data_IF_135956861255
#
_entry.id   IF_135956861255
#
_cell.length_a   1.000
_cell.length_b   1.000
_cell.length_c   1.000
_cell.angle_alpha   90.00
_cell.angle_beta   90.00
_cell.angle_gamma   90.00
#
_symmetry.space_group_name_H-M   'P 1'
#
loop_
_entity.id
_entity.type
_entity.pdbx_description
1 polymer ?
#
# COMPACT_ATOMS: atom_id res chain seq x y z
N UNK A 1 3.31 -16.10 17.53
CA UNK A 1 2.09 -15.47 16.02
C UNK A 1 3.52 -14.70 15.00
N UNK A 2 4.29 -15.26 14.40
CA UNK A 2 4.97 -14.39 13.38
C UNK A 2 4.19 -12.88 12.76
N UNK A 3 5.23 -11.54 12.97
CA UNK A 3 4.68 -10.26 12.15
C UNK A 3 3.84 -10.36 10.57
N UNK A 4 2.88 -9.85 10.43
CA UNK A 4 2.02 -10.35 9.11
C UNK A 4 2.33 -9.72 8.01
N UNK A 5 3.52 -9.87 7.17
CA UNK A 5 3.91 -9.51 5.95
C UNK A 5 3.01 -10.20 5.05
N UNK A 6 2.58 -8.42 4.24
CA UNK A 6 1.97 -8.75 3.09
C UNK A 6 2.71 -8.99 2.33
N UNK A 7 2.13 -10.41 1.13
CA UNK A 7 3.14 -10.60 0.01
C UNK A 7 1.46 -10.65 -1.20
N UNK A 8 1.89 -9.13 -2.18
CA UNK A 8 1.13 -8.89 -3.44
C UNK A 8 1.64 -9.28 -4.70
N UNK A 9 3.00 -9.13 -4.32
CA UNK A 9 3.92 -9.13 -6.04
C UNK A 9 2.85 -10.50 -6.83
N UNK A 10 3.01 -11.43 -6.39
CA UNK A 10 2.69 -12.64 -7.15
C UNK A 10 0.72 -13.16 -7.17
N UNK A 11 0.17 -12.07 -6.20
CA UNK A 11 -1.04 -12.40 -5.67
C UNK A 11 -2.18 -11.96 -7.56
N UNK A 12 -2.64 -12.99 -8.23
CA UNK A 12 -3.57 -12.81 -9.15
C UNK A 12 -4.44 -12.06 -9.29
N UNK A 13 -5.33 -12.58 -8.09
CA UNK A 13 -6.34 -11.97 -7.50
C UNK A 13 -6.47 -10.64 -7.29
N UNK A 14 -5.55 -10.00 -6.08
CA UNK A 14 -5.59 -8.53 -6.25
C UNK A 14 -5.13 -7.93 -7.55
N UNK A 15 -3.86 -8.32 -8.67
CA UNK A 15 -3.59 -7.67 -9.90
C UNK A 15 -4.89 -6.99 -10.56
N UNK A 16 -5.55 -8.40 -10.78
CA UNK A 16 -7.15 -8.20 -11.50
C UNK A 16 -8.21 -7.18 -11.01
N UNK A 17 -7.82 -7.46 -9.65
CA UNK A 17 -8.78 -5.87 -8.67
C UNK A 17 -8.56 -4.57 -9.21
N UNK A 18 -7.05 -4.66 -9.85
CA UNK A 18 -6.10 -3.23 -9.90
C UNK A 18 -6.74 -2.43 -11.53
N UNK A 19 -6.85 -1.54 -11.46
CA UNK A 19 -7.03 -0.76 -12.74
C UNK A 19 -5.73 -0.84 -13.45
N UNK A 20 -5.35 -1.15 -15.11
CA UNK A 20 -4.01 -1.23 -15.41
C UNK A 20 -3.25 0.50 -15.61
N UNK A 21 -3.93 1.10 -15.58
CA UNK A 21 -4.24 2.87 -15.80
C UNK A 21 -3.12 3.62 -15.15
N UNK A 22 -3.38 2.97 -13.32
CA UNK A 22 -2.58 3.59 -12.96
C UNK A 22 -1.39 2.44 -12.41
N UNK A 23 -0.24 3.31 -12.79
CA UNK A 23 1.36 2.37 -11.95
C UNK A 23 1.51 2.68 -10.32
N UNK A 24 1.81 2.41 -9.94
CA UNK A 24 1.70 2.19 -8.25
C UNK A 24 2.70 1.09 -7.68
N UNK A 25 3.40 1.47 -6.64
CA UNK A 25 4.15 0.70 -5.86
C UNK A 25 3.43 0.37 -4.11
N UNK A 26 3.70 -0.43 -3.62
CA UNK A 26 2.73 -0.80 -2.36
C UNK A 26 3.68 -1.17 -1.20
N UNK A 27 3.78 -0.51 -0.23
CA UNK A 27 5.07 -1.20 0.65
C UNK A 27 4.54 -0.67 2.01
N UNK A 28 4.56 -2.10 2.90
CA UNK A 28 4.36 -2.02 4.34
C UNK A 28 5.22 -1.72 5.38
N UNK A 29 4.89 -0.81 6.19
CA UNK A 29 5.80 -0.32 7.28
C UNK A 29 5.05 -0.13 8.49
N UNK A 30 5.67 0.25 9.76
CA UNK A 30 4.86 0.32 10.86
C UNK A 30 5.10 -0.74 11.73
N UNK A 31 3.87 -0.73 12.66
CA UNK A 31 4.21 -1.76 14.04
C UNK A 31 3.63 -2.81 13.47
N UNK A 32 2.88 -3.81 12.28
CA UNK A 32 2.82 -4.86 12.14
C UNK A 32 4.51 -4.97 11.47
N UNK A 33 5.20 -4.37 10.63
CA UNK A 33 6.02 -5.07 10.35
C UNK A 33 7.11 -5.67 11.67
N UNK A 34 7.12 -4.64 12.72
CA UNK A 34 8.16 -5.06 13.95
C UNK A 34 7.71 -5.74 15.12
N UNK A 35 6.66 -6.18 15.09
CA UNK A 35 5.65 -6.69 16.34
C UNK A 35 4.84 -7.68 16.19
N UNK A 36 4.36 -8.41 16.98
CA UNK A 36 3.72 -9.77 16.66
C UNK A 36 2.14 -9.25 16.99
N UNK A 37 2.08 -8.53 17.83
CA UNK A 37 0.83 -7.74 18.11
C UNK A 37 0.67 -6.29 17.90
N UNK A 38 -0.25 -5.82 16.60
CA UNK A 38 -0.38 -4.60 15.79
C UNK A 38 -1.50 -4.48 16.08
N UNK A 39 -2.41 -3.54 15.84
CA UNK A 39 -3.82 -2.86 16.09
C UNK A 39 -4.45 -3.12 14.46
N UNK A 40 -3.48 -2.43 13.62
CA UNK A 40 -3.59 -1.89 11.90
C UNK A 40 -2.55 -2.39 11.66
N UNK A 41 -2.55 -2.21 9.87
CA UNK A 41 -1.65 -2.81 8.72
C UNK A 41 -1.61 -1.41 8.25
N UNK A 42 -0.17 -0.73 8.42
CA UNK A 42 0.43 0.66 7.82
C UNK A 42 0.92 0.60 6.44
N UNK A 43 0.36 0.94 4.98
CA UNK A 43 0.58 1.13 4.16
C UNK A 43 1.10 2.30 3.38
N UNK A 44 2.08 1.92 2.62
CA UNK A 44 2.13 3.69 1.98
C UNK A 44 2.21 2.75 -0.13
N UNK A 45 1.17 3.73 -0.59
CA UNK A 45 0.94 3.50 -1.55
C UNK A 45 1.45 4.80 -2.48
N UNK A 46 2.47 4.45 -3.63
CA UNK A 46 3.55 5.30 -4.31
C UNK A 46 2.74 5.60 -5.67
N UNK A 47 2.02 6.79 -6.09
CA UNK A 47 1.87 6.30 -7.42
C UNK A 47 2.79 7.09 -8.32
N UNK A 48 2.87 6.57 -9.37
CA UNK A 48 4.12 7.24 -10.65
C UNK A 48 3.37 8.52 -11.18
N UNK A 49 3.98 9.83 -11.36
CA UNK A 49 3.21 11.16 -11.99
C UNK A 49 2.74 11.00 -13.07
N UNK A 50 2.14 10.85 -13.44
CA UNK A 50 1.39 10.60 -14.79
C UNK A 50 0.36 11.65 -14.83
N UNK A 51 0.46 12.30 -16.62
CA UNK A 51 -0.92 13.36 -16.65
C UNK A 51 -2.26 12.96 -16.81
N UNK A 52 -2.38 11.24 -16.59
CA UNK A 52 -3.84 10.92 -16.64
C UNK A 52 -4.28 10.85 -15.12
N UNK A 53 -3.25 10.46 -14.21
CA UNK A 53 -3.86 10.19 -12.64
C UNK A 53 -5.25 10.72 -12.26
N UNK A 54 -5.83 10.61 -11.96
CA UNK A 54 -7.06 11.68 -11.57
C UNK A 54 -7.31 11.67 -10.20
N UNK A 55 -7.51 12.15 -9.18
CA UNK A 55 -7.67 12.02 -7.44
C UNK A 55 -8.74 10.88 -7.46
N UNK A 56 -9.42 11.26 -7.90
CA UNK A 56 -10.68 9.76 -8.07
C UNK A 56 -10.78 8.72 -8.01
N UNK A 57 -9.62 7.98 -9.03
CA UNK A 57 -9.07 7.10 -8.83
C UNK A 57 -8.28 6.67 -8.29
N UNK A 58 -6.83 7.35 -8.49
CA UNK A 58 -5.89 7.21 -6.75
C UNK A 58 -7.17 6.57 -5.55
N UNK A 59 -8.29 7.85 -5.19
CA UNK A 59 -8.80 7.43 -3.86
C UNK A 59 -9.62 5.92 -4.24
N UNK A 60 -10.10 5.62 -5.48
CA UNK A 60 -10.72 4.23 -5.89
C UNK A 60 -9.78 3.76 -5.36
N UNK A 61 -8.60 3.25 -6.18
CA UNK A 61 -7.15 2.22 -5.64
C UNK A 61 -6.82 1.94 -4.29
N UNK A 62 -6.88 3.02 -3.64
CA UNK A 62 -6.92 3.38 -2.09
C UNK A 62 -7.68 2.15 -1.18
N UNK A 63 -9.75 2.43 -1.92
CA UNK A 63 -10.31 1.81 -1.27
C UNK A 63 -10.40 0.65 -1.51
N UNK A 64 -9.91 -0.22 -2.97
CA UNK A 64 -10.23 -1.54 -3.15
C UNK A 64 -9.15 -1.93 -2.58
N UNK A 65 -7.90 -1.44 -2.49
CA UNK A 65 -6.86 -2.42 -1.99
C UNK A 65 -7.16 -2.68 -0.26
N UNK A 66 -7.50 -1.64 0.35
CA UNK A 66 -8.10 -1.85 1.89
C UNK A 66 -9.07 -2.30 1.86
N UNK A 67 -10.27 -2.32 0.94
CA UNK A 67 -11.74 -3.37 0.82
C UNK A 67 -11.06 -4.75 0.67
N UNK A 68 -10.30 -5.42 -0.07
CA UNK A 68 -9.71 -6.49 -0.51
C UNK A 68 -8.65 -6.93 0.99
N UNK A 69 -7.50 -6.33 1.46
CA UNK A 69 -6.60 -6.82 2.15
C UNK A 69 -7.33 -6.86 3.70
N UNK A 70 -8.58 -6.11 4.43
CA UNK A 70 -9.10 -5.84 5.27
C UNK A 70 -10.05 -7.60 5.55
N UNK A 71 -10.82 -7.96 3.82
CA UNK A 71 -11.54 -9.10 4.03
C UNK A 71 -10.28 -10.04 3.60
N UNK A 72 -9.11 -10.39 3.82
CA UNK A 72 -8.62 -11.47 4.09
C UNK A 72 -7.54 -11.65 5.26
N UNK A 73 -7.44 -10.40 5.76
CA UNK A 73 -6.55 -10.26 7.39
C UNK A 73 -7.49 -10.20 8.25
N UNK A 74 -8.64 -9.93 7.98
CA UNK A 74 -9.89 -9.19 9.21
C UNK A 74 -9.04 -8.32 10.24
N UNK A 75 -8.23 -7.14 9.91
CA UNK A 75 -7.07 -6.47 10.65
C UNK A 75 -7.84 -5.12 9.79
N UNK A 76 -7.93 -4.01 10.88
CA UNK A 76 -7.46 -2.50 9.80
C UNK A 76 -6.44 -2.43 8.96
N UNK A 77 -6.78 -1.56 8.07
CA UNK A 77 -5.47 -1.48 7.21
C UNK A 77 -5.33 0.11 7.20
N UNK A 78 -4.50 1.05 7.18
CA UNK A 78 -4.39 2.38 6.81
C UNK A 78 -2.85 2.85 5.80
N UNK A 79 -3.46 3.28 4.60
CA UNK A 79 -3.00 3.38 3.72
C UNK A 79 -2.82 4.90 3.39
N UNK A 80 -1.19 5.32 3.92
CA UNK A 80 -0.90 6.68 3.09
C UNK A 80 -0.28 6.70 1.40
N UNK A 81 -1.02 7.88 1.10
CA UNK A 81 -1.15 7.60 -0.35
C UNK A 81 -0.41 8.86 -0.88
N UNK A 82 1.08 9.01 -1.69
CA UNK A 82 1.76 10.04 -1.86
C UNK A 82 1.98 9.46 -3.55
N UNK A 83 2.05 10.94 -4.07
CA UNK A 83 2.96 10.82 -5.45
C UNK A 83 4.06 10.69 -5.20
N UNK A 84 4.99 9.90 -6.71
CA UNK A 84 6.26 9.22 -6.42
C UNK A 84 7.17 11.15 -6.13
N UNK A 85 6.73 11.95 -6.76
CA UNK A 85 7.26 13.55 -6.32
C UNK A 85 7.08 13.71 -4.73
N UNK A 86 6.43 13.69 -4.07
CA UNK A 86 6.03 13.97 -3.25
C UNK A 86 7.00 12.43 -2.15
N UNK A 87 7.09 11.87 -2.34
CA UNK A 87 8.23 10.69 -1.90
C UNK A 87 9.84 11.10 -2.00
N UNK A 88 9.89 11.63 -3.37
CA UNK A 88 11.00 12.57 -3.22
C UNK A 88 11.75 13.48 -2.64
N UNK A 89 10.48 14.39 -2.33
CA UNK A 89 10.34 15.64 -1.58
C UNK A 89 11.02 15.10 0.05
N UNK A 90 9.56 14.35 0.52
CA UNK A 90 9.46 13.73 2.30
C UNK A 90 10.55 12.90 2.63
N UNK A 91 10.93 12.33 1.20
CA UNK A 91 11.44 10.85 1.79
C UNK A 91 11.68 10.25 2.89
N UNK A 92 10.22 9.61 2.58
CA UNK A 92 9.55 9.32 3.88
C UNK A 92 10.19 7.52 3.86
N UNK A 93 10.35 6.58 2.76
CA UNK A 93 10.77 5.93 2.70
C UNK A 93 12.55 5.46 3.37
N UNK A 94 12.97 6.48 3.33
CA UNK A 94 14.78 6.70 3.90
C UNK A 94 14.12 6.99 5.36
N UNK A 95 13.24 7.43 5.80
CA UNK A 95 12.99 7.50 7.47
C UNK A 95 12.49 6.18 7.98
N UNK A 96 11.86 5.29 7.30
CA UNK A 96 11.00 4.30 8.05
C UNK A 96 11.68 3.02 7.42
N UNK A 97 11.33 1.86 8.12
CA UNK A 97 11.62 0.15 7.91
C UNK A 97 10.68 -0.01 7.41
N UNK A 98 11.02 -0.17 6.14
CA UNK A 98 9.50 -1.50 4.97
C UNK A 98 10.45 -2.20 4.27
N UNK A 99 8.84 -3.20 4.20
CA UNK A 99 9.14 -3.81 3.13
C UNK A 99 8.23 -3.88 1.82
N UNK A 100 8.78 -3.88 0.28
CA UNK A 100 8.11 -3.73 -0.83
C UNK A 100 6.92 -4.94 -0.61
N UNK A 101 5.53 -4.51 -1.04
CA UNK A 101 4.82 -5.67 -1.11
C UNK A 101 3.59 -5.77 -2.44
N UNK A 102 3.81 -4.59 -3.04
CA UNK A 102 3.48 -4.91 -4.50
C UNK A 102 4.31 -3.62 -5.12
#
# INVERSE_FOLDING_TARGET
>A
MGNAIINLISNIEFKKLLDETIRFELYQFGSSLEKEEFNDIDLLLIYKNSEKNKQNEILTLKKIIKSYLFKQYQIDIDITVLSENEEKEKKFLEQVNYIKVY
#
